data_IF_260393138021
#
_entry.id   IF_260393138021
#
_cell.length_a   1.000
_cell.length_b   1.000
_cell.length_c   1.000
_cell.angle_alpha   90.00
_cell.angle_beta   90.00
_cell.angle_gamma   90.00
#
_symmetry.space_group_name_H-M   'P 1'
#
loop_
_entity.id
_entity.type
_entity.pdbx_description
1 polymer ?
#
# COMPACT_ATOMS: atom_id res chain seq x y z
N UNK A 1 16.71 28.15 10.14
CA UNK A 1 16.57 27.43 8.51
C UNK A 1 15.70 26.18 8.89
N UNK A 2 16.44 25.53 10.23
CA UNK A 2 15.58 23.80 10.49
C UNK A 2 14.45 23.85 10.78
N UNK A 3 13.63 25.19 11.83
CA UNK A 3 12.54 25.34 12.20
C UNK A 3 11.73 25.37 10.85
N UNK A 4 12.20 25.99 9.76
CA UNK A 4 11.65 26.69 8.72
C UNK A 4 10.84 25.02 8.29
N UNK A 5 11.70 24.33 7.82
CA UNK A 5 11.93 23.20 6.79
C UNK A 5 10.89 21.72 7.82
N UNK A 6 10.80 21.65 9.16
CA UNK A 6 9.99 21.27 10.01
C UNK A 6 8.82 21.95 9.87
N UNK A 7 8.10 22.62 9.79
CA UNK A 7 6.85 23.14 9.64
C UNK A 7 6.12 22.85 8.49
N UNK A 8 7.06 22.96 7.23
CA UNK A 8 6.78 22.80 5.87
C UNK A 8 6.23 21.74 5.66
N UNK A 9 7.18 20.82 6.42
CA UNK A 9 6.81 18.99 6.04
C UNK A 9 5.46 18.56 6.73
N UNK A 10 5.11 18.87 8.37
CA UNK A 10 3.92 19.08 9.04
C UNK A 10 2.64 19.23 8.03
N UNK A 11 3.13 20.32 7.09
CA UNK A 11 1.69 21.02 6.66
C UNK A 11 1.84 19.74 4.86
N UNK A 12 2.39 19.50 4.28
CA UNK A 12 2.46 18.63 3.86
C UNK A 12 2.04 17.23 4.06
N UNK A 13 2.58 16.47 4.99
CA UNK A 13 2.01 15.35 5.47
C UNK A 13 0.51 15.58 5.84
N UNK A 14 0.08 16.62 6.42
CA UNK A 14 -1.58 17.15 6.13
C UNK A 14 -2.36 16.63 5.21
N UNK A 15 -1.92 17.61 4.16
CA UNK A 15 -2.25 17.27 2.71
C UNK A 15 -2.73 15.97 2.48
N UNK A 16 -1.51 15.50 2.24
CA UNK A 16 -1.82 13.98 1.88
C UNK A 16 -2.40 13.39 2.81
N UNK A 17 -2.58 13.18 3.52
CA UNK A 17 -3.76 12.20 4.58
C UNK A 17 -5.08 13.14 4.58
N UNK A 18 -5.59 14.44 4.54
CA UNK A 18 -6.79 15.19 3.68
C UNK A 18 -6.74 14.54 2.15
N UNK A 19 -5.87 14.01 1.40
CA UNK A 19 -6.17 13.86 0.06
C UNK A 19 -6.63 12.21 -0.05
N UNK A 20 -6.14 11.62 0.89
CA UNK A 20 -6.24 9.97 1.02
C UNK A 20 -8.01 10.39 1.42
N UNK A 21 -7.97 10.90 2.99
CA UNK A 21 -9.39 11.05 2.93
C UNK A 21 -10.60 11.29 1.86
N UNK A 22 -10.02 12.22 1.35
CA UNK A 22 -10.96 12.73 -0.21
C UNK A 22 -10.88 11.86 -0.83
N UNK A 23 -10.13 10.93 -1.31
CA UNK A 23 -10.23 9.74 -2.12
C UNK A 23 -11.30 8.74 -1.73
N UNK A 24 -11.19 8.48 -0.21
CA UNK A 24 -11.82 7.58 0.04
C UNK A 24 -13.49 7.95 -0.38
N UNK A 25 -13.89 8.75 0.06
CA UNK A 25 -14.93 9.55 -0.33
C UNK A 25 -15.31 9.61 -1.46
N UNK A 26 -14.61 9.99 -2.73
CA UNK A 26 -14.88 10.17 -3.75
C UNK A 26 -14.54 8.36 -4.02
N UNK A 27 -14.17 7.41 -3.87
CA UNK A 27 -14.10 5.79 -4.13
C UNK A 27 -15.65 5.66 -3.49
N UNK A 28 -16.04 6.09 -2.23
CA UNK A 28 -17.30 5.40 -2.22
C UNK A 28 -18.42 6.18 -2.89
N UNK A 29 -18.40 7.80 -3.13
CA UNK A 29 -19.26 8.37 -4.18
C UNK A 29 -19.55 7.45 -5.30
N UNK A 30 -18.31 6.93 -6.14
CA UNK A 30 -18.16 6.70 -7.21
C UNK A 30 -18.44 5.19 -7.03
N UNK A 31 -18.75 4.19 -6.24
CA UNK A 31 -19.19 3.26 -6.24
C UNK A 31 -20.78 2.88 -5.85
N UNK A 32 -20.85 3.97 -5.27
CA UNK A 32 -22.85 4.76 -4.94
C UNK A 32 -23.12 4.77 -6.49
N UNK A 33 -22.92 5.58 -6.95
CA UNK A 33 -22.93 5.98 -8.77
C UNK A 33 -23.35 4.73 -9.42
N UNK A 34 -22.39 3.69 -9.48
CA UNK A 34 -22.18 2.57 -10.54
C UNK A 34 -23.48 1.63 -9.51
N UNK A 35 -24.08 1.90 -8.15
CA UNK A 35 -25.22 0.85 -8.25
C UNK A 35 -24.04 -0.54 -7.16
N UNK A 36 -23.02 -0.51 -6.82
CA UNK A 36 -22.12 -1.56 -6.64
C UNK A 36 -21.34 -1.76 -5.54
N UNK A 37 -22.63 -1.34 -4.54
CA UNK A 37 -22.08 -1.15 -2.97
C UNK A 37 -21.94 -2.55 -2.50
N UNK A 38 -20.95 -2.85 -2.11
CA UNK A 38 -21.03 -4.46 -1.76
C UNK A 38 -21.54 -4.68 0.07
N UNK A 39 -22.41 -5.20 -0.16
CA UNK A 39 -22.79 -5.64 1.35
C UNK A 39 -22.14 -6.34 1.96
N UNK A 40 -21.63 -7.64 0.99
CA UNK A 40 -21.12 -8.93 2.15
C UNK A 40 -19.72 -9.13 0.67
N UNK A 41 -19.10 -9.39 1.64
CA UNK A 41 -17.77 -10.26 0.48
C UNK A 41 -16.82 -11.02 0.99
N UNK A 42 -16.68 -12.14 -0.03
CA UNK A 42 -16.80 -13.44 0.44
C UNK A 42 -15.40 -13.50 1.12
N UNK A 43 -14.91 -14.75 1.99
CA UNK A 43 -14.40 -14.94 3.18
C UNK A 43 -12.97 -14.75 1.84
N UNK A 44 -12.92 -15.94 1.01
CA UNK A 44 -12.03 -16.20 0.00
C UNK A 44 -11.88 -14.94 -0.24
N UNK A 45 -12.37 -13.74 -0.74
CA UNK A 45 -12.05 -12.34 -1.29
C UNK A 45 -11.38 -11.66 -0.41
N UNK A 46 -11.66 -11.63 0.89
CA UNK A 46 -11.27 -11.16 1.92
C UNK A 46 -9.63 -11.15 1.81
N UNK A 47 -9.28 -12.37 1.98
CA UNK A 47 -7.79 -13.08 2.34
C UNK A 47 -6.67 -12.41 0.75
N UNK A 48 -7.67 -12.73 -0.52
CA UNK A 48 -6.71 -12.57 -1.41
C UNK A 48 -6.75 -11.34 -1.69
N UNK A 49 -7.47 -10.34 -1.41
CA UNK A 49 -7.33 -8.28 -0.93
C UNK A 49 -6.50 -8.54 -0.26
N UNK A 50 -6.01 -9.50 0.94
CA UNK A 50 -5.28 -8.93 2.01
C UNK A 50 -3.66 -9.36 1.42
N UNK A 51 -4.21 -10.54 0.74
CA UNK A 51 -2.30 -10.91 0.46
C UNK A 51 -1.86 -10.14 -1.13
N UNK A 52 -2.84 -10.17 -1.60
CA UNK A 52 -2.41 -8.96 -2.82
C UNK A 52 -1.87 -7.52 -2.54
N UNK A 53 -2.64 -7.09 -1.39
CA UNK A 53 -2.09 -5.88 -0.68
C UNK A 53 -1.00 -5.97 -0.21
N UNK A 54 -0.65 -6.71 0.68
CA UNK A 54 0.41 -7.43 1.32
C UNK A 54 1.96 -7.46 0.40
N UNK A 55 1.77 -8.18 -1.14
CA UNK A 55 2.48 -8.10 -1.49
C UNK A 55 3.10 -6.91 -2.73
N UNK A 56 1.71 -6.15 -2.81
CA UNK A 56 2.05 -4.91 -3.23
C UNK A 56 2.87 -4.22 -2.98
N UNK A 57 2.51 -3.59 -1.46
CA UNK A 57 3.19 -3.17 -0.49
C UNK A 57 4.92 -3.58 -0.75
N UNK A 58 4.69 -4.41 -0.27
CA UNK A 58 5.92 -5.14 -0.19
C UNK A 58 7.27 -5.24 -1.07
N UNK A 59 6.30 -4.82 -3.06
CA UNK A 59 7.04 -5.04 -3.67
C UNK A 59 7.50 -3.52 -4.32
N UNK A 60 6.73 -2.52 -3.70
CA UNK A 60 6.81 -1.21 -3.40
C UNK A 60 7.87 -0.93 -2.84
N UNK A 61 8.26 -1.14 -1.68
CA UNK A 61 8.58 -1.00 -0.07
C UNK A 61 10.26 -1.39 -0.05
N UNK A 62 10.17 -2.76 -0.19
CA UNK A 62 11.22 -3.60 -0.30
C UNK A 62 11.71 -4.46 -0.99
N UNK A 63 10.83 -4.07 -2.45
CA UNK A 63 11.95 -5.04 -3.49
C UNK A 63 12.55 -4.13 -4.52
N UNK A 64 13.59 -4.98 -4.76
CA UNK A 64 14.95 -4.75 -5.67
C UNK A 64 14.18 -3.70 -6.95
N UNK A 65 13.23 -4.34 -7.51
CA UNK A 65 12.44 -3.82 -8.67
C UNK A 65 12.12 -2.45 -8.35
N UNK A 66 11.73 -2.15 -7.46
CA UNK A 66 11.09 -0.68 -6.98
C UNK A 66 12.68 0.60 -6.94
N UNK A 67 13.34 -0.56 -6.41
CA UNK A 67 14.50 1.05 -6.27
C UNK A 67 15.23 2.04 -6.45
N UNK A 68 14.68 2.18 -8.26
CA UNK A 68 14.51 3.02 -8.51
C UNK A 68 14.13 4.34 -8.86
N UNK A 69 12.69 3.22 -7.95
CA UNK A 69 11.70 4.28 -7.42
C UNK A 69 11.61 5.33 -6.33
N UNK A 70 12.69 4.33 -5.68
CA UNK A 70 13.03 4.91 -3.81
C UNK A 70 14.70 5.89 -4.28
N UNK A 71 15.23 5.45 -4.93
CA UNK A 71 16.32 6.25 -5.50
C UNK A 71 15.80 7.54 -6.25
N UNK A 72 15.23 7.73 -7.08
CA UNK A 72 14.32 8.88 -7.31
C UNK A 72 13.84 9.69 -6.33
N UNK A 73 13.53 9.63 -5.35
CA UNK A 73 13.33 10.34 -3.93
C UNK A 73 14.23 10.74 -2.71
N UNK A 74 15.42 9.35 -3.35
CA UNK A 74 16.39 9.93 -1.92
C UNK A 74 17.18 11.10 -1.81
N UNK A 75 17.11 12.05 -2.57
CA UNK A 75 17.68 13.31 -2.11
C UNK A 75 16.45 14.31 -1.89
N UNK A 76 15.33 13.70 -2.17
CA UNK A 76 14.71 14.92 -1.55
C UNK A 76 14.52 15.61 -0.15
N UNK A 77 15.50 16.90 -0.09
CA UNK A 77 14.93 17.66 1.75
C UNK A 77 14.17 18.36 1.99
N UNK A 78 13.11 18.73 0.82
CA UNK A 78 11.84 19.18 1.84
C UNK A 78 10.17 19.58 0.12
N UNK A 79 9.39 19.50 1.03
CA UNK A 79 8.14 19.37 -0.63
C UNK A 79 7.36 18.19 -0.24
N UNK A 80 6.79 18.33 -1.31
CA UNK A 80 6.04 16.90 -1.67
C UNK A 80 7.49 16.18 -1.93
N UNK A 81 8.95 16.44 -2.98
CA UNK A 81 9.10 15.22 -2.94
C UNK A 81 9.38 14.64 -1.86
N UNK A 82 9.60 15.16 -0.69
CA UNK A 82 10.11 14.31 0.88
C UNK A 82 9.04 13.49 1.17
N UNK A 83 7.56 13.92 1.17
CA UNK A 83 6.60 13.54 1.52
C UNK A 83 6.57 12.11 0.85
N UNK A 84 6.92 11.93 -0.65
CA UNK A 84 6.59 10.97 -1.06
C UNK A 84 7.52 9.53 -0.79
N UNK A 85 8.59 10.12 -0.24
CA UNK A 85 9.71 9.45 0.04
C UNK A 85 9.40 8.76 1.57
N UNK A 86 8.51 9.58 2.53
CA UNK A 86 8.28 9.30 3.56
C UNK A 86 7.21 8.15 3.17
N UNK A 87 6.05 8.72 2.59
CA UNK A 87 5.41 7.42 2.04
C UNK A 87 5.49 5.79 1.37
N UNK A 88 6.51 5.71 0.95
CA UNK A 88 7.54 4.91 0.00
C UNK A 88 8.44 3.83 1.53
N UNK A 89 8.88 4.78 2.09
CA UNK A 89 9.53 4.19 3.24
C UNK A 89 8.37 3.50 4.60
N UNK A 90 7.49 4.01 4.77
CA UNK A 90 7.14 3.83 5.56
C UNK A 90 5.84 2.72 5.05
N UNK A 91 5.95 1.01 5.59
CA UNK A 91 5.02 0.02 5.03
C UNK A 91 3.98 0.25 5.55
N UNK A 92 3.48 0.77 6.45
CA UNK A 92 1.67 0.98 6.88
C UNK A 92 1.03 2.22 6.18
N UNK A 93 1.98 3.33 5.59
CA UNK A 93 1.48 4.22 5.07
C UNK A 93 1.31 3.73 3.51
N UNK A 94 2.01 3.21 2.77
CA UNK A 94 2.01 2.42 1.43
C UNK A 94 1.00 1.64 0.91
N UNK A 95 0.66 0.59 2.45
CA UNK A 95 0.07 -0.09 2.51
C UNK A 95 -1.41 0.42 3.03
N UNK A 96 -1.97 0.98 3.32
CA UNK A 96 -2.79 1.96 3.32
C UNK A 96 -3.54 2.46 2.22
N UNK A 97 -2.28 2.95 1.40
CA UNK A 97 -3.01 3.86 -0.02
C UNK A 97 -3.33 2.55 -1.32
N UNK A 98 -1.90 1.64 -1.03
CA UNK A 98 -2.28 0.54 -2.04
C UNK A 98 -3.26 -0.50 -1.76
N UNK A 99 -3.66 -0.55 -0.50
CA UNK A 99 -5.24 -1.36 -0.16
C UNK A 99 -6.70 -0.67 -0.86
N UNK A 100 -6.42 0.93 -0.99
CA UNK A 100 -7.92 1.82 -1.39
C UNK A 100 -7.69 2.23 -3.17
N UNK A 101 -6.59 1.56 -3.59
CA UNK A 101 -6.59 1.25 -5.00
C UNK A 101 -6.72 0.01 -5.53
N UNK A 102 -6.49 -1.21 -4.88
CA UNK A 102 -6.36 -2.22 -4.75
C UNK A 102 -8.24 -2.63 -4.61
N UNK A 103 -9.08 -1.95 -3.52
CA UNK A 103 -10.16 -2.59 -3.52
C UNK A 103 -11.05 -1.30 -4.61
N UNK A 104 -10.53 -0.12 -4.79
CA UNK A 104 -11.37 0.53 -6.04
C UNK A 104 -11.29 -0.44 -7.19
N UNK A 105 -10.13 -1.01 -7.45
CA UNK A 105 -9.73 -1.58 -8.72
C UNK A 105 -10.49 -2.63 -8.86
N UNK A 106 -10.77 -3.35 -7.80
CA UNK A 106 -11.68 -4.77 -7.65
C UNK A 106 -13.08 -4.50 -7.69
N UNK A 107 -13.80 -3.41 -7.52
CA UNK A 107 -15.41 -3.06 -7.12
C UNK A 107 -15.46 -2.55 -8.78
N UNK A 108 -14.65 -1.53 -9.27
CA UNK A 108 -14.86 -1.30 -10.60
C UNK A 108 -14.42 -2.16 -12.12
N UNK A 109 -13.50 -2.86 -11.92
CA UNK A 109 -12.55 -2.87 -13.14
C UNK A 109 -12.63 -4.79 -13.09
N UNK A 110 -13.46 -5.38 -13.97
CA UNK A 110 -13.63 -6.58 -13.83
C UNK A 110 -12.05 -7.69 -14.05
N UNK A 111 -11.30 -7.22 -14.98
CA UNK A 111 -9.99 -7.70 -15.27
C UNK A 111 -8.88 -7.69 -13.72
N UNK A 112 -9.63 -6.66 -13.22
CA UNK A 112 -8.54 -6.39 -11.62
C UNK A 112 -8.91 -8.36 -10.65
N UNK A 113 -9.55 -8.80 -11.17
CA UNK A 113 -9.58 -9.78 -10.34
C UNK A 113 -8.66 -11.37 -10.58
N UNK A 114 -8.20 -11.36 -11.90
CA UNK A 114 -7.79 -12.53 -11.90
C UNK A 114 -6.04 -11.50 -11.46
N UNK A 115 -5.48 -10.54 -11.88
CA UNK A 115 -4.80 -9.62 -11.54
C UNK A 115 -4.01 -9.60 -9.99
N UNK A 116 -5.06 -9.50 -8.91
CA UNK A 116 -5.47 -9.44 -7.84
C UNK A 116 -5.17 -11.03 -7.11
N UNK A 117 -5.66 -12.18 -8.02
CA UNK A 117 -5.55 -13.20 -7.63
C UNK A 117 -4.02 -13.88 -7.67
N UNK A 118 -3.16 -13.59 -8.74
CA UNK A 118 -2.06 -13.69 -8.68
C UNK A 118 -0.97 -13.32 -8.02
N UNK A 119 -1.06 -11.30 -7.67
CA UNK A 119 -0.17 -10.73 -6.48
C UNK A 119 -0.78 -11.79 -5.44
N UNK A 120 -1.94 -11.92 -4.85
CA UNK A 120 -2.31 -12.84 -3.48
C UNK A 120 -1.48 -14.05 -3.54
N UNK A 121 -1.31 -15.00 -4.12
CA UNK A 121 -0.76 -16.40 -4.45
C UNK A 121 0.94 -16.32 -4.45
N UNK A 122 1.23 -15.03 -4.79
CA UNK A 122 2.52 -14.40 -4.74
C UNK A 122 2.79 -14.29 -3.22
N UNK A 123 2.04 -13.46 -2.97
CA UNK A 123 2.38 -12.39 -1.17
C UNK A 123 2.05 -13.88 -0.61
N UNK A 124 1.27 -14.84 -0.62
CA UNK A 124 1.14 -16.39 0.26
C UNK A 124 2.40 -17.01 0.14
N UNK A 125 3.43 -17.27 -1.20
CA UNK A 125 4.58 -17.53 -1.18
C UNK A 125 5.83 -17.23 -0.21
N UNK A 126 5.39 -15.60 -0.24
CA UNK A 126 6.35 -14.61 0.48
C UNK A 126 6.03 -14.63 1.93
N UNK A 127 5.23 -14.82 2.37
CA UNK A 127 4.35 -15.29 3.75
C UNK A 127 4.88 -16.21 4.17
N UNK A 128 4.82 -17.12 3.64
CA UNK A 128 5.65 -18.61 3.76
C UNK A 128 7.14 -18.96 4.06
N UNK A 129 7.70 -17.56 3.41
CA UNK A 129 8.89 -17.82 3.62
C UNK A 129 9.77 -16.77 4.85
N UNK A 130 8.47 -16.07 4.68
CA UNK A 130 8.76 -15.43 5.83
C UNK A 130 8.89 -15.97 7.02
N UNK A 131 7.80 -16.96 7.10
CA UNK A 131 7.58 -18.20 8.60
C UNK A 131 8.37 -18.87 8.58
N UNK A 132 9.08 -19.40 7.67
CA UNK A 132 9.67 -20.43 7.45
C UNK A 132 11.25 -20.20 8.12
N UNK A 133 11.41 -18.64 7.84
CA UNK A 133 13.04 -17.78 8.25
C UNK A 133 12.64 -17.33 9.50
N UNK A 134 11.43 -17.19 10.25
CA UNK A 134 11.18 -16.67 12.11
C UNK A 134 11.21 -18.22 12.49
N UNK A 135 10.86 -19.36 11.63
CA UNK A 135 10.96 -20.55 12.45
C UNK A 135 12.56 -20.82 12.54
N UNK A 136 13.15 -21.06 11.61
CA UNK A 136 14.53 -21.16 11.55
C UNK A 136 14.96 -20.32 12.84
N UNK A 137 15.61 -19.01 12.77
CA UNK A 137 15.92 -18.54 13.74
C UNK A 137 15.01 -18.95 15.01
N UNK A 138 14.20 -19.18 15.51
CA UNK A 138 13.55 -19.30 17.06
C UNK A 138 14.26 -20.96 17.44
N UNK A 139 14.08 -21.83 16.37
CA UNK A 139 14.85 -23.17 16.28
C UNK A 139 16.00 -23.35 16.22
N UNK A 140 17.23 -22.13 16.13
CA UNK A 140 18.66 -21.91 16.15
C UNK A 140 18.86 -21.44 17.40
N UNK A 141 17.90 -20.87 17.73
CA UNK A 141 18.49 -20.31 19.35
C UNK A 141 19.78 -20.02 19.91
N UNK A 142 20.40 -19.54 19.21
CA UNK A 142 21.66 -18.86 18.42
C UNK A 142 21.76 -17.32 17.67
#
# INVERSE_FOLDING_TARGET
>A
MEIDYKKDQHFWHFITSTIYLALIILMIVSLNKLGKIPNHIPTFDFFMLALATFRITRLLVHDLVSDFVRDAFSDATYGLKLTLHDLLDCPWCTGAWVSLFVGFAYFTTPLAWPILLIMAVAGFGTLLTILASLMMVSLNGK
#
